data_IF_478660121206
#
_entry.id   IF_478660121206
#
_cell.length_a   1.000
_cell.length_b   1.000
_cell.length_c   1.000
_cell.angle_alpha   90.00
_cell.angle_beta   90.00
_cell.angle_gamma   90.00
#
_symmetry.space_group_name_H-M   'P 1'
#
loop_
_entity.id
_entity.type
_entity.pdbx_description
1 polymer ?
#
# COMPACT_ATOMS: atom_id res chain seq x y z
N UNK A 1 -18.48 -7.50 -34.06
CA UNK A 1 -17.57 -7.76 -33.32
C UNK A 1 -16.86 -6.25 -32.61
N UNK A 2 -17.17 -5.30 -32.68
CA UNK A 2 -16.66 -3.95 -32.16
C UNK A 2 -17.29 -3.90 -30.56
N UNK A 3 -18.82 -3.73 -30.51
CA UNK A 3 -19.04 -3.99 -29.51
C UNK A 3 -18.77 -4.68 -28.35
N UNK A 4 -18.29 -6.18 -28.33
CA UNK A 4 -17.98 -6.75 -27.68
C UNK A 4 -16.19 -6.81 -27.36
N UNK A 5 -15.60 -5.92 -28.72
CA UNK A 5 -14.23 -5.67 -28.38
C UNK A 5 -14.23 -4.42 -26.83
N UNK A 6 -15.38 -3.62 -27.10
CA UNK A 6 -15.52 -2.46 -26.47
C UNK A 6 -15.86 -2.88 -24.58
N UNK A 7 -16.79 -4.21 -24.81
CA UNK A 7 -17.29 -4.31 -23.84
C UNK A 7 -16.11 -5.45 -22.96
N UNK A 8 -15.25 -6.09 -23.64
CA UNK A 8 -13.98 -6.47 -23.08
C UNK A 8 -13.01 -5.26 -22.52
N UNK A 9 -12.34 -4.73 -23.30
CA UNK A 9 -11.69 -3.52 -22.76
C UNK A 9 -12.36 -1.98 -21.51
N UNK A 10 -13.37 -2.77 -21.50
CA UNK A 10 -14.33 -2.18 -20.16
C UNK A 10 -14.12 -3.16 -18.92
N UNK A 11 -13.93 -4.55 -19.24
CA UNK A 11 -13.57 -4.98 -18.21
C UNK A 11 -12.51 -5.76 -17.44
N UNK A 12 -11.62 -4.98 -18.50
CA UNK A 12 -10.06 -4.53 -18.26
C UNK A 12 -10.07 -3.25 -17.61
N UNK A 13 -11.04 -2.73 -17.51
CA UNK A 13 -10.45 -1.08 -16.02
C UNK A 13 -10.72 -1.69 -14.60
N UNK A 14 -10.38 -2.55 -14.21
CA UNK A 14 -10.38 -2.85 -13.43
C UNK A 14 -10.00 -1.46 -11.71
N UNK A 15 -10.40 -0.86 -11.29
CA UNK A 15 -9.71 0.09 -10.40
C UNK A 15 -8.26 -0.59 -9.74
N UNK A 16 -6.88 -0.04 -10.15
CA UNK A 16 -6.36 -0.61 -9.28
C UNK A 16 -6.05 0.52 -7.97
N UNK A 17 -6.40 -0.21 -6.97
CA UNK A 17 -6.07 0.32 -5.71
C UNK A 17 -4.48 0.38 -5.44
N UNK A 18 -3.97 1.57 -6.05
CA UNK A 18 -2.56 2.11 -5.48
C UNK A 18 -2.53 1.64 -4.37
N UNK A 19 -1.23 1.14 -3.66
CA UNK A 19 -1.02 1.56 -2.34
C UNK A 19 -0.62 2.24 -2.08
N UNK A 20 -1.32 3.04 -0.98
CA UNK A 20 -1.23 4.46 -0.70
C UNK A 20 0.63 4.77 -0.40
N UNK A 21 0.87 5.24 -1.20
CA UNK A 21 2.45 5.61 -1.45
C UNK A 21 2.48 6.87 -0.80
N UNK A 22 3.55 6.68 0.47
CA UNK A 22 3.70 7.61 1.24
C UNK A 22 3.58 9.32 0.96
N UNK A 23 3.00 10.12 1.42
CA UNK A 23 2.75 11.57 0.86
C UNK A 23 3.87 12.17 0.93
N UNK A 24 4.37 13.35 -0.09
CA UNK A 24 5.45 14.21 -0.15
C UNK A 24 5.62 14.63 1.31
N UNK A 25 7.29 14.18 1.46
CA UNK A 25 7.64 14.64 2.84
C UNK A 25 7.70 16.36 2.67
N UNK A 26 6.71 17.05 3.84
CA UNK A 26 6.86 17.96 4.10
C UNK A 26 6.89 18.50 5.26
N UNK A 27 7.17 20.12 5.80
CA UNK A 27 7.48 20.69 7.03
C UNK A 27 5.69 19.89 8.17
N UNK A 28 4.60 19.67 7.33
CA UNK A 28 3.99 19.02 7.94
C UNK A 28 4.12 17.53 8.31
N UNK A 29 4.37 16.92 7.84
CA UNK A 29 5.15 15.38 8.00
C UNK A 29 6.15 15.52 8.66
N UNK A 30 7.16 16.36 9.01
CA UNK A 30 8.14 15.96 9.82
C UNK A 30 7.95 14.99 11.01
N UNK A 31 8.58 13.78 10.89
CA UNK A 31 9.13 13.05 12.21
C UNK A 31 7.34 11.64 12.26
N UNK A 32 7.25 11.92 10.87
CA UNK A 32 6.08 10.97 10.53
C UNK A 32 7.01 9.86 9.45
N UNK A 33 6.65 8.20 10.07
CA UNK A 33 7.15 7.29 9.42
C UNK A 33 6.52 6.51 8.20
N UNK A 34 6.93 5.86 7.13
CA UNK A 34 6.38 5.71 5.66
C UNK A 34 7.23 4.52 5.58
N UNK A 35 6.37 3.88 4.78
CA UNK A 35 6.68 2.52 4.18
C UNK A 35 7.24 2.62 2.87
N UNK A 36 8.91 2.53 2.30
CA UNK A 36 8.79 3.43 1.02
C UNK A 36 10.02 1.63 0.97
N UNK A 37 10.18 1.31 -0.28
CA UNK A 37 11.00 -0.08 -0.71
C UNK A 37 11.06 -1.15 0.05
N UNK A 38 10.03 -1.62 1.26
CA UNK A 38 10.07 -2.70 2.36
C UNK A 38 10.76 -2.11 3.10
N UNK A 39 11.05 -0.36 3.49
CA UNK A 39 12.14 -0.11 4.36
C UNK A 39 11.10 1.37 5.22
N UNK A 40 11.64 0.62 6.72
CA UNK A 40 10.73 2.17 7.21
C UNK A 40 11.31 3.91 7.44
N UNK A 41 11.04 4.43 6.45
CA UNK A 41 11.94 5.64 6.28
C UNK A 41 11.00 6.58 7.31
N UNK A 42 11.86 7.86 7.53
CA UNK A 42 11.36 8.78 8.50
C UNK A 42 11.19 10.14 7.84
N UNK A 43 10.51 10.94 7.74
CA UNK A 43 10.17 12.58 7.37
C UNK A 43 11.44 13.23 8.12
N UNK A 44 12.38 13.68 7.91
CA UNK A 44 13.31 14.97 8.22
C UNK A 44 13.72 16.01 7.57
N UNK A 45 13.93 16.94 8.19
CA UNK A 45 14.86 18.19 7.51
C UNK A 45 16.13 17.95 7.42
N UNK A 46 16.14 18.32 6.37
CA UNK A 46 17.61 17.80 5.62
C UNK A 46 18.15 19.09 5.32
N UNK A 47 19.30 19.45 5.90
CA UNK A 47 20.34 20.56 5.64
C UNK A 47 21.16 20.12 4.37
N UNK A 48 20.62 21.36 3.50
CA UNK A 48 21.71 21.48 2.35
C UNK A 48 23.05 21.91 2.85
N UNK A 49 23.71 21.74 1.64
CA UNK A 49 25.31 22.13 1.56
C UNK A 49 25.52 22.66 0.57
N UNK A 50 26.42 23.67 0.77
CA UNK A 50 27.07 24.56 0.00
C UNK A 50 28.12 23.94 -1.38
N UNK A 51 28.48 22.99 -0.29
CA UNK A 51 29.45 22.07 -1.46
C UNK A 51 29.02 21.23 -2.13
N UNK A 52 27.64 20.83 -2.07
CA UNK A 52 26.73 20.20 -3.26
C UNK A 52 25.60 20.85 -3.74
N UNK A 53 25.85 21.59 -3.63
CA UNK A 53 24.81 22.82 -4.42
C UNK A 53 23.43 22.56 -4.24
N UNK A 54 23.00 21.31 -2.66
CA UNK A 54 21.46 21.01 -2.80
C UNK A 54 21.53 22.22 -0.97
N UNK A 55 20.04 22.42 -1.56
CA UNK A 55 18.96 23.88 -0.53
C UNK A 55 18.73 22.84 0.10
N UNK A 56 18.48 23.34 1.39
CA UNK A 56 17.75 22.65 2.39
C UNK A 56 16.09 22.18 2.54
N UNK A 57 15.93 21.17 2.45
CA UNK A 57 14.48 20.25 2.36
C UNK A 57 14.30 19.30 3.10
N UNK A 58 12.85 19.37 3.19
CA UNK A 58 12.40 17.73 3.60
C UNK A 58 12.34 16.34 3.29
N UNK A 59 13.29 15.92 3.52
CA UNK A 59 13.60 14.49 2.40
C UNK A 59 13.30 13.19 3.68
N UNK A 60 12.79 12.13 2.80
CA UNK A 60 12.30 10.67 3.34
C UNK A 60 14.08 9.88 4.07
N UNK A 61 14.25 9.61 5.38
CA UNK A 61 15.38 9.04 5.42
C UNK A 61 15.18 7.64 5.61
N UNK A 62 15.80 6.62 4.43
CA UNK A 62 15.16 5.48 4.45
C UNK A 62 17.05 4.68 4.38
N UNK A 63 17.73 5.43 5.29
CA UNK A 63 19.17 4.39 5.61
C UNK A 63 19.30 3.63 5.95
N UNK A 64 20.66 2.88 5.59
CA UNK A 64 20.35 1.16 5.47
C UNK A 64 20.33 0.65 6.63
N UNK A 65 20.49 1.65 7.62
CA UNK A 65 20.25 1.02 8.90
C UNK A 65 18.96 1.23 9.60
N UNK A 66 18.09 1.51 9.16
CA UNK A 66 16.07 1.41 9.32
C UNK A 66 15.56 -0.03 9.13
N UNK A 67 14.77 -0.17 9.83
CA UNK A 67 14.19 -1.66 9.63
C UNK A 67 13.54 -2.25 8.51
N UNK A 68 12.84 -3.18 8.34
CA UNK A 68 12.01 -3.45 7.32
C UNK A 68 10.87 -3.06 7.47
N UNK A 69 9.64 -3.39 6.44
CA UNK A 69 8.43 -2.31 7.24
C UNK A 69 7.24 -3.64 7.81
N UNK A 70 6.61 -3.55 8.67
CA UNK A 70 6.09 -4.92 9.00
C UNK A 70 5.58 -4.99 8.27
N UNK A 71 5.29 -6.97 8.29
CA UNK A 71 4.69 -7.74 7.12
C UNK A 71 2.78 -6.99 7.72
N UNK A 72 2.27 -6.99 6.19
CA UNK A 72 0.55 -6.52 6.28
C UNK A 72 0.46 -7.79 6.77
N UNK A 73 -0.99 -8.05 7.99
CA UNK A 73 -1.51 -9.05 8.53
C UNK A 73 -2.22 -9.46 7.55
N UNK A 74 -1.66 -10.72 6.75
CA UNK A 74 -2.66 -11.47 5.92
C UNK A 74 -4.42 -11.32 6.26
N UNK A 75 -4.64 -10.74 5.61
CA UNK A 75 -6.05 -10.92 6.07
C UNK A 75 -7.00 -12.27 5.66
N UNK A 76 -7.26 -13.12 6.56
CA UNK A 76 -7.63 -14.47 5.84
C UNK A 76 -8.59 -14.80 4.88
N UNK A 77 -8.32 -14.92 4.32
CA UNK A 77 -9.48 -15.29 2.60
C UNK A 77 -10.68 -15.59 3.74
N UNK A 78 -11.83 -14.91 3.38
CA UNK A 78 -13.19 -15.19 3.94
C UNK A 78 -13.23 -16.85 3.51
N UNK A 79 -13.23 -17.36 5.03
CA UNK A 79 -13.34 -18.72 5.11
C UNK A 79 -14.62 -19.25 3.81
N UNK A 80 -15.02 -20.10 3.09
CA UNK A 80 -15.88 -20.60 2.21
C UNK A 80 -17.09 -20.73 3.48
N UNK A 81 -18.51 -20.35 3.02
CA UNK A 81 -19.62 -20.35 3.90
C UNK A 81 -19.97 -21.82 3.56
N UNK A 82 -19.78 -22.57 5.19
CA UNK A 82 -20.03 -23.63 5.75
C UNK A 82 -21.66 -24.09 5.45
N UNK A 83 -22.04 -24.16 4.26
CA UNK A 83 -23.68 -24.68 4.14
C UNK A 83 -23.26 -25.61 5.19
N UNK A 84 -23.95 -24.99 6.31
CA UNK A 84 -24.66 -26.12 7.30
C UNK A 84 -25.40 -26.97 6.34
N UNK A 85 -25.69 -28.01 6.01
CA UNK A 85 -26.52 -29.01 5.66
C UNK A 85 -27.57 -29.38 6.46
N UNK A 86 -28.35 -28.80 5.87
CA UNK A 86 -30.10 -29.22 7.39
C UNK A 86 -29.75 -30.44 7.33
N UNK A 87 -30.46 -31.04 8.50
CA UNK A 87 -30.50 -32.45 8.68
C UNK A 87 -31.66 -33.14 8.08
N UNK A 88 -31.26 -34.13 7.56
CA UNK A 88 -32.64 -34.60 6.42
C UNK A 88 -33.26 -34.91 7.54
N UNK A 89 -34.77 -34.82 7.61
CA UNK A 89 -36.36 -34.32 8.60
C UNK A 89 -36.35 -35.92 8.21
N UNK A 90 -36.09 -36.70 9.27
CA UNK A 90 -36.36 -38.72 9.07
C UNK A 90 -38.04 -38.51 9.72
N UNK A 91 -38.84 -38.39 9.27
CA UNK A 91 -40.01 -38.53 10.17
C UNK A 91 -41.09 -38.53 9.35
N UNK A 92 -41.97 -39.52 9.28
CA UNK A 92 -42.47 -40.71 9.82
C UNK A 92 -43.63 -41.92 8.66
#
# INVERSE_FOLDING_TARGET
>A
MRLYLLLLLLLLAAPAHAQDSPGQCTAAGEGSLACLAGRACVCRFERGGQLTGRGDRFAWDCGPLRPECPATPAVPAPAPDLQVIAPMERRR
#
